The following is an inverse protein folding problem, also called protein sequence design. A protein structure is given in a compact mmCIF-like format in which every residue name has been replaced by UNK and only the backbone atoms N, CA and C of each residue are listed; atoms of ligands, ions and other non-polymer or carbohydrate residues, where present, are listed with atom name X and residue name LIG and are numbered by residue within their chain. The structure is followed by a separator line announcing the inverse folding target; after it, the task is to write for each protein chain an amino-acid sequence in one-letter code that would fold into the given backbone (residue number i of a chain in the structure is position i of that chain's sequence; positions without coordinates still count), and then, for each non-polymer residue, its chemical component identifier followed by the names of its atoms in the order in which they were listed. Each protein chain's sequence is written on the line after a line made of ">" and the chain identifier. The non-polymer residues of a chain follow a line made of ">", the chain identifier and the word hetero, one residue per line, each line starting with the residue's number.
data_IF_741362009448
#
_entry.id   IF_741362009448
#
_cell.length_a   1.000
_cell.length_b   1.000
_cell.length_c   1.000
_cell.angle_alpha   90.00
_cell.angle_beta   90.00
_cell.angle_gamma   90.00
#
_symmetry.space_group_name_H-M   'P 1'
#
loop_
_entity.id
_entity.type
_entity.pdbx_description
1 polymer ?
#
# COMPACT_ATOMS: atom_id res chain seq x y z
N UNK A 1 0.75 19.81 3.60
CA UNK A 1 0.14 18.61 2.86
C UNK A 1 0.71 17.76 2.99
N UNK A 2 -0.35 16.35 3.42
CA UNK A 2 -0.39 14.69 3.26
C UNK A 2 -0.32 14.42 2.33
N UNK A 3 0.72 13.44 1.62
CA UNK A 3 0.81 12.37 0.45
C UNK A 3 0.61 11.20 0.87
N UNK A 4 -0.30 10.66 0.64
CA UNK A 4 -0.89 9.09 0.49
C UNK A 4 -0.51 8.69 -0.99
N UNK A 5 0.02 7.36 -0.87
CA UNK A 5 0.51 6.61 -2.18
C UNK A 5 -0.50 5.24 -1.83
N UNK A 6 -1.15 4.85 -2.91
CA UNK A 6 -2.11 3.82 -3.37
C UNK A 6 -0.84 2.62 -3.54
N UNK A 7 -0.13 1.87 -3.11
CA UNK A 7 0.51 0.31 -3.64
C UNK A 7 -0.11 -0.66 -3.77
N UNK A 8 0.50 -1.25 -5.46
CA UNK A 8 -0.10 -2.61 -5.42
C UNK A 8 0.70 -3.71 -4.96
N UNK A 9 2.19 -3.32 -4.36
CA UNK A 9 2.94 -4.36 -4.16
C UNK A 9 4.02 -3.73 -3.04
N UNK A 10 5.06 -4.41 -2.41
CA UNK A 10 5.29 -4.16 -1.44
C UNK A 10 6.40 -3.05 -1.54
N UNK A 11 6.81 -3.79 -2.34
CA UNK A 11 8.27 -2.82 -3.20
C UNK A 11 8.02 -1.16 -3.36
N UNK A 12 6.43 -1.34 -4.07
CA UNK A 12 6.22 0.31 -4.17
C UNK A 12 5.92 0.99 -2.95
N UNK A 13 5.05 0.48 -1.90
CA UNK A 13 4.84 0.65 -0.64
C UNK A 13 6.41 1.35 -0.10
N UNK A 14 7.52 0.58 -0.04
CA UNK A 14 8.50 0.84 0.23
C UNK A 14 9.40 1.89 -0.10
N UNK A 15 9.00 2.17 -1.72
CA UNK A 15 9.75 3.49 -2.19
C UNK A 15 8.85 4.44 -2.28
N UNK A 16 7.69 4.64 -1.99
CA UNK A 16 7.09 5.54 -1.56
C UNK A 16 7.45 6.37 -0.15
N UNK A 17 7.29 5.33 0.65
CA UNK A 17 8.09 5.65 1.87
C UNK A 17 9.25 6.41 1.82
N UNK A 18 10.31 5.91 1.04
CA UNK A 18 11.33 5.89 1.07
C UNK A 18 11.86 7.56 0.74
N UNK A 19 10.62 7.93 -0.15
CA UNK A 19 10.48 9.44 -1.20
C UNK A 19 9.37 10.37 -0.44
N UNK A 20 9.11 9.76 0.60
CA UNK A 20 8.22 11.02 1.62
C UNK A 20 6.56 11.07 1.24
N UNK A 21 6.15 9.72 1.25
CA UNK A 21 4.90 9.57 1.66
C UNK A 21 4.41 9.49 2.89
N UNK A 22 3.25 9.84 3.22
CA UNK A 22 2.80 10.60 4.61
C UNK A 22 2.06 8.94 5.25
N UNK A 23 1.17 8.80 4.18
CA UNK A 23 0.21 7.29 4.00
C UNK A 23 0.07 6.59 3.05
N UNK A 24 0.80 5.08 3.43
CA UNK A 24 0.33 4.14 2.63
C UNK A 24 -1.02 3.30 2.61
N UNK A 25 -1.33 2.71 1.49
CA UNK A 25 -2.15 1.59 1.53
C UNK A 25 -1.73 0.69 0.34
N UNK A 26 -2.10 -0.62 0.71
CA UNK A 26 -1.86 -1.65 0.49
C UNK A 26 -3.26 -2.25 -0.54
N UNK A 27 -3.11 -2.59 -1.86
CA UNK A 27 -4.35 -3.02 -2.18
C UNK A 27 -3.94 -3.98 -3.30
N UNK A 28 -5.14 -4.64 -3.90
CA UNK A 28 -5.12 -6.35 -4.74
C UNK A 28 -5.72 -5.38 -5.91
N UNK A 29 -5.97 -6.59 -6.52
CA UNK A 29 -7.18 -6.44 -7.50
C UNK A 29 -7.46 -4.71 -8.53
N UNK A 30 -6.55 -4.33 -8.66
CA UNK A 30 -6.40 -3.12 -9.28
C UNK A 30 -7.50 -2.23 -10.18
N UNK A 31 -7.53 -3.51 -11.19
CA UNK A 31 -8.69 -3.48 -12.25
C UNK A 31 -9.82 -3.76 -11.68
N UNK A 32 -10.30 -4.41 -10.01
CA UNK A 32 -11.76 -4.26 -9.65
C UNK A 32 -11.91 -2.95 -8.49
N UNK A 33 -11.08 -1.64 -8.75
CA UNK A 33 -11.13 -0.65 -8.11
C UNK A 33 -10.54 -0.90 -6.88
N UNK A 34 -9.50 -1.48 -6.30
CA UNK A 34 -8.87 -2.36 -5.16
C UNK A 34 -9.71 -2.78 -4.39
N UNK A 35 -8.96 -3.66 -4.19
CA UNK A 35 -9.33 -4.27 -2.61
C UNK A 35 -8.60 -4.34 -1.29
N UNK A 36 -8.91 -3.87 -0.20
CA UNK A 36 -8.09 -3.66 0.61
C UNK A 36 -7.32 -5.27 0.28
N UNK A 37 -6.16 -4.92 0.88
CA UNK A 37 -5.57 -6.45 1.35
C UNK A 37 -5.67 -6.26 2.78
N UNK A 38 -6.13 -7.14 3.59
CA UNK A 38 -6.61 -8.09 5.02
C UNK A 38 -5.49 -8.27 5.36
N UNK A 39 -4.20 -7.37 6.00
CA UNK A 39 -3.32 -8.00 6.97
C UNK A 39 -3.39 -8.46 8.16
N UNK A 40 -3.91 -10.30 7.58
CA UNK A 40 -3.73 -10.81 8.81
C UNK A 40 -2.65 -11.33 8.99
N UNK A 41 -2.11 -10.90 10.76
CA UNK A 41 -0.99 -11.09 11.24
C UNK A 41 -0.80 -12.79 11.20
N UNK A 42 -0.37 -13.46 10.18
CA UNK A 42 0.45 -14.92 10.07
C UNK A 42 1.48 -14.35 10.33
N UNK A 43 2.49 -13.83 11.27
CA UNK A 43 4.04 -14.12 11.67
C UNK A 43 3.15 -15.45 12.82
N UNK A 44 3.00 -16.52 12.68
CA UNK A 44 3.33 -17.93 12.85
C UNK A 44 3.59 -19.29 12.45
#
# INVERSE_FOLDING_TARGET
>A
MILEVIATCIDDALRAEKNGANRLELITAVTEGGMKKRQTDEAS
#
